data_IF_801611590193
#
_entry.id   IF_801611590193
#
_cell.length_a   1.000
_cell.length_b   1.000
_cell.length_c   1.000
_cell.angle_alpha   90.00
_cell.angle_beta   90.00
_cell.angle_gamma   90.00
#
_symmetry.space_group_name_H-M   'P 1'
#
loop_
_entity.id
_entity.type
_entity.pdbx_description
1 polymer ?
#
# COMPACT_ATOMS: atom_id res chain seq x y z
N UNK A 1 -3.45 7.46 37.14
CA UNK A 1 -2.76 6.72 35.77
C UNK A 1 -3.65 6.79 34.21
N UNK A 2 -3.27 7.58 33.80
CA UNK A 2 -3.87 7.85 32.58
C UNK A 2 -3.95 6.73 31.57
N UNK A 3 -4.95 6.15 30.98
CA UNK A 3 -4.32 5.16 30.31
C UNK A 3 -3.48 5.25 29.24
N UNK A 4 -2.37 5.19 28.92
CA UNK A 4 -1.68 5.75 27.91
C UNK A 4 -2.31 4.84 26.81
N UNK A 5 -3.24 5.39 26.01
CA UNK A 5 -4.08 4.94 24.73
C UNK A 5 -2.76 5.38 23.82
N UNK A 6 -2.47 4.64 22.68
CA UNK A 6 -1.39 5.29 21.49
C UNK A 6 -2.23 5.88 20.92
N UNK A 7 -1.74 6.91 20.53
CA UNK A 7 -2.67 7.76 19.31
C UNK A 7 -2.92 6.86 17.66
N UNK A 8 -3.41 7.04 16.88
CA UNK A 8 -3.54 6.30 15.84
C UNK A 8 -2.31 6.67 15.06
N UNK A 9 -1.64 7.93 14.69
CA UNK A 9 -1.03 8.63 14.33
C UNK A 9 0.37 8.01 14.59
N UNK A 10 0.90 7.77 16.21
CA UNK A 10 2.31 7.33 17.12
C UNK A 10 2.21 5.52 16.25
N UNK A 11 0.60 4.98 16.54
CA UNK A 11 0.76 3.74 15.76
C UNK A 11 1.42 3.76 14.42
N UNK A 12 0.63 4.13 14.13
CA UNK A 12 1.30 4.13 12.42
C UNK A 12 2.61 4.64 11.97
N UNK A 13 2.93 5.63 13.03
CA UNK A 13 4.48 6.02 13.05
C UNK A 13 5.51 5.53 13.35
N UNK A 14 5.02 4.14 14.29
CA UNK A 14 5.72 3.50 14.54
C UNK A 14 5.90 2.27 13.55
N UNK A 15 5.53 2.20 13.06
CA UNK A 15 5.91 0.87 11.82
C UNK A 15 4.72 -0.22 11.94
N UNK A 16 3.58 0.17 13.28
CA UNK A 16 3.06 -1.15 13.60
C UNK A 16 1.64 -1.56 12.53
N UNK A 17 1.38 -0.13 11.95
CA UNK A 17 0.47 -0.08 11.01
C UNK A 17 0.89 -1.16 9.49
N UNK A 18 1.68 -1.23 9.26
CA UNK A 18 2.76 -1.45 8.10
C UNK A 18 2.95 -2.78 8.55
N UNK A 19 3.33 -3.07 9.54
CA UNK A 19 3.38 -4.67 10.26
C UNK A 19 2.24 -5.37 9.76
N UNK A 20 0.83 -4.69 10.31
CA UNK A 20 -0.62 -5.55 10.14
C UNK A 20 -1.02 -5.34 8.57
N UNK A 21 -0.30 -4.17 7.72
CA UNK A 21 -0.70 -4.62 6.30
C UNK A 21 0.28 -5.77 5.30
N UNK A 22 1.24 -5.82 5.64
CA UNK A 22 2.13 -6.83 5.17
C UNK A 22 1.67 -8.30 6.04
N UNK A 23 1.60 -8.22 7.27
CA UNK A 23 0.69 -10.13 7.63
C UNK A 23 -0.45 -10.05 6.89
N UNK A 24 -1.18 -9.08 6.25
CA UNK A 24 -2.42 -9.66 5.51
C UNK A 24 -2.19 -10.57 3.80
N UNK A 25 -1.03 -10.46 3.09
CA UNK A 25 0.12 -11.28 2.34
C UNK A 25 0.51 -13.15 2.92
N UNK A 26 0.11 -12.94 4.57
CA UNK A 26 0.72 -14.37 4.93
C UNK A 26 0.09 -15.28 4.63
N UNK A 27 0.63 -16.60 4.24
CA UNK A 27 -0.07 -17.78 4.49
C UNK A 27 -0.80 -18.30 5.22
N UNK A 28 -0.51 -17.94 6.39
CA UNK A 28 -1.13 -18.55 7.18
C UNK A 28 -1.96 -17.37 7.98
N UNK A 29 -3.59 -18.36 7.94
CA UNK A 29 -4.26 -17.71 8.40
C UNK A 29 -4.92 -17.11 9.44
N UNK A 30 -3.88 -17.52 10.55
CA UNK A 30 -4.29 -17.11 11.74
C UNK A 30 -3.59 -15.95 12.16
N UNK A 31 -2.57 -15.49 10.96
CA UNK A 31 -1.73 -14.26 11.53
C UNK A 31 -2.75 -13.22 10.32
N UNK A 32 -3.22 -13.24 9.22
CA UNK A 32 -4.21 -12.91 8.46
C UNK A 32 -5.18 -12.35 9.50
N UNK A 33 -5.92 -12.97 10.25
CA UNK A 33 -6.94 -12.91 11.01
C UNK A 33 -6.54 -11.56 12.10
N UNK A 34 -5.30 -11.95 12.76
CA UNK A 34 -4.73 -10.71 13.52
C UNK A 34 -4.43 -9.33 12.60
N UNK A 35 -4.05 -9.63 11.42
CA UNK A 35 -3.78 -8.38 10.73
C UNK A 35 -5.13 -7.49 10.42
N UNK A 36 -6.20 -8.20 10.06
CA UNK A 36 -7.78 -8.07 9.59
C UNK A 36 -8.34 -6.91 11.25
N UNK A 37 -8.07 -7.98 12.34
CA UNK A 37 -8.96 -7.36 13.33
C UNK A 37 -7.76 -6.22 14.40
N UNK A 38 -6.27 -6.15 13.68
CA UNK A 38 -6.03 -4.62 14.30
C UNK A 38 -5.99 -3.50 13.15
N UNK A 39 -6.22 -3.69 11.78
CA UNK A 39 -7.09 -3.23 10.77
C UNK A 39 -8.16 -2.18 11.35
N UNK A 40 -9.19 -3.48 12.20
CA UNK A 40 -10.32 -2.49 12.04
C UNK A 40 -10.38 -1.98 13.12
N UNK A 41 -9.76 -2.30 14.33
CA UNK A 41 -9.50 -1.78 15.44
C UNK A 41 -8.96 -0.52 15.21
N UNK A 42 -7.86 0.12 14.45
CA UNK A 42 -7.38 1.13 13.98
C UNK A 42 -8.11 2.10 13.09
N UNK A 43 -9.07 1.40 11.84
CA UNK A 43 -10.14 2.28 11.43
C UNK A 43 -10.94 3.04 12.23
N UNK A 44 -11.36 2.01 13.50
CA UNK A 44 -11.94 2.74 14.71
C UNK A 44 -11.81 3.95 15.35
N UNK A 45 -10.32 3.88 15.39
CA UNK A 45 -9.39 4.47 16.28
C UNK A 45 -9.53 5.92 15.17
N UNK A 46 -9.01 5.61 14.14
CA UNK A 46 -9.10 7.11 12.80
C UNK A 46 -10.42 7.30 13.18
N UNK A 47 -11.55 7.01 12.61
CA UNK A 47 -13.02 7.51 12.89
C UNK A 47 -12.75 8.71 14.13
N UNK A 48 -12.79 8.18 15.00
CA UNK A 48 -13.06 8.63 16.05
C UNK A 48 -12.29 9.84 15.86
N UNK A 49 -10.91 10.20 15.39
CA UNK A 49 -10.01 11.22 15.19
C UNK A 49 -10.16 12.31 14.22
N UNK A 50 -11.35 12.45 13.74
CA UNK A 50 -12.21 13.11 12.72
C UNK A 50 -11.61 14.24 12.16
N UNK A 51 -11.32 15.11 13.33
CA UNK A 51 -11.20 17.32 13.21
C UNK A 51 -9.29 16.59 12.70
N UNK A 52 -8.15 15.81 12.60
CA UNK A 52 -6.83 15.89 12.28
C UNK A 52 -6.60 15.82 10.56
N UNK A 53 -6.44 16.74 10.35
CA UNK A 53 -6.11 16.56 8.74
C UNK A 53 -5.03 15.06 8.37
N UNK A 54 -3.76 15.15 9.36
CA UNK A 54 -2.92 14.04 9.79
C UNK A 54 -3.54 12.87 9.17
N UNK A 55 -5.02 12.06 9.37
CA UNK A 55 -5.26 11.11 9.33
C UNK A 55 -6.17 10.72 7.95
N UNK A 56 -6.40 11.74 7.26
CA UNK A 56 -6.82 11.80 5.63
C UNK A 56 -6.20 10.98 4.91
N UNK A 57 -5.33 10.71 4.96
CA UNK A 57 -4.63 10.07 4.14
C UNK A 57 -4.59 8.54 3.91
N UNK A 58 -3.83 8.34 5.29
CA UNK A 58 -4.59 6.65 6.55
C UNK A 58 -5.74 6.17 6.01
N UNK A 59 -7.03 7.06 6.52
CA UNK A 59 -8.25 6.97 6.09
C UNK A 59 -8.60 6.48 4.84
N UNK A 60 -7.94 7.37 3.99
CA UNK A 60 -7.82 6.85 2.75
C UNK A 60 -7.34 5.39 1.64
N UNK A 61 -6.25 5.19 2.36
CA UNK A 61 -5.61 4.01 2.48
C UNK A 61 -6.07 2.99 2.98
N UNK A 62 -7.23 2.39 3.93
CA UNK A 62 -7.45 1.72 4.83
C UNK A 62 -9.02 1.66 4.20
N UNK A 63 -9.91 2.15 3.62
CA UNK A 63 -10.85 2.76 2.86
C UNK A 63 -10.68 1.69 1.56
N UNK A 64 -8.87 2.36 0.52
CA UNK A 64 -9.23 1.22 -0.40
C UNK A 64 -8.71 0.17 -0.52
N UNK A 65 -7.67 -0.41 0.77
CA UNK A 65 -7.73 -1.78 0.98
C UNK A 65 -9.08 -2.64 1.64
N UNK A 66 -9.80 -1.95 2.13
CA UNK A 66 -11.08 -2.74 2.65
C UNK A 66 -11.79 -2.98 1.40
N UNK A 67 -11.76 -1.81 0.56
CA UNK A 67 -12.80 -2.19 -1.07
C UNK A 67 -12.26 -2.82 -1.74
N UNK A 68 -10.89 -3.28 -1.59
CA UNK A 68 -9.92 -4.09 -2.68
C UNK A 68 -10.22 -5.89 -1.85
N UNK A 69 -11.17 -5.53 -1.07
CA UNK A 69 -11.44 -6.80 -0.18
C UNK A 69 -12.77 -7.65 -0.45
N UNK A 70 -12.63 -9.23 -1.01
CA UNK A 70 -13.83 -9.53 -1.46
C UNK A 70 -14.13 -10.69 -1.08
N UNK A 71 -13.59 -11.54 0.07
CA UNK A 71 -13.96 -12.52 0.78
C UNK A 71 -12.90 -12.61 2.16
N UNK A 72 -13.87 -12.78 3.48
CA UNK A 72 -13.59 -12.80 4.52
C UNK A 72 -11.84 -13.54 5.08
N UNK A 73 -11.28 -12.98 5.84
CA UNK A 73 -9.56 -13.35 5.76
C UNK A 73 -8.97 -13.54 4.29
N UNK A 74 -9.35 -13.23 3.52
CA UNK A 74 -8.65 -13.62 1.87
C UNK A 74 -7.02 -13.08 2.09
N UNK A 75 -5.98 -13.81 1.49
CA UNK A 75 -4.43 -13.80 1.64
C UNK A 75 -4.48 -12.51 0.45
N UNK A 76 -4.29 -10.86 0.91
CA UNK A 76 -3.46 -10.08 0.10
C UNK A 76 -2.76 -10.07 -0.95
N UNK A 77 -2.72 -10.41 -2.26
CA UNK A 77 -1.36 -10.00 -2.96
C UNK A 77 -0.24 -9.42 -2.29
N UNK A 78 1.35 -10.42 -2.24
CA UNK A 78 2.31 -9.14 -1.68
C UNK A 78 2.61 -7.78 -1.43
N UNK A 79 2.69 -7.68 -3.22
CA UNK A 79 2.91 -6.52 -3.82
C UNK A 79 1.85 -5.37 -2.97
N UNK A 80 0.58 -5.59 -3.15
CA UNK A 80 -0.51 -5.10 -2.80
C UNK A 80 0.10 -4.49 -1.34
N UNK A 81 -0.28 -5.38 -0.48
CA UNK A 81 -0.17 -5.34 1.02
C UNK A 81 1.80 -4.44 1.37
N UNK A 82 2.42 -4.50 0.39
CA UNK A 82 3.80 -3.87 1.01
C UNK A 82 3.09 -2.21 0.53
N UNK A 83 2.82 -2.04 -0.72
CA UNK A 83 2.56 -0.83 -1.17
C UNK A 83 1.10 -0.08 0.68
N UNK A 84 0.22 -0.67 0.60
CA UNK A 84 -0.37 -0.13 1.51
C UNK A 84 0.57 -0.11 2.82
N UNK A 85 2.00 -1.18 3.44
CA UNK A 85 2.71 -0.81 4.14
C UNK A 85 3.38 0.34 4.30
N UNK A 86 4.16 0.38 3.03
CA UNK A 86 5.09 1.68 2.64
C UNK A 86 4.19 3.09 2.86
N UNK A 87 2.92 3.14 2.04
CA UNK A 87 1.98 4.29 1.73
C UNK A 87 2.19 4.65 3.03
N UNK A 88 1.54 3.69 4.21
CA UNK A 88 0.91 3.91 5.71
C UNK A 88 2.16 4.95 6.44
N UNK A 89 3.74 4.66 6.05
CA UNK A 89 4.48 5.41 6.61
C UNK A 89 4.60 6.60 5.63
N UNK A 90 4.42 6.97 4.69
CA UNK A 90 4.57 8.12 3.96
C UNK A 90 3.78 8.78 4.02
N UNK A 91 2.23 8.67 4.32
CA UNK A 91 1.52 9.54 4.33
C UNK A 91 1.46 9.84 5.80
N UNK A 92 2.31 10.23 6.59
CA UNK A 92 2.68 10.54 7.99
C UNK A 92 3.65 11.71 7.54
N UNK A 93 4.12 11.81 6.29
CA UNK A 93 5.18 12.79 6.38
C UNK A 93 5.08 13.75 4.94
N UNK A 94 4.34 14.42 5.23
CA UNK A 94 4.09 15.30 3.86
C UNK A 94 5.71 15.66 2.83
N UNK A 95 7.00 15.80 3.99
CA UNK A 95 8.17 16.04 3.01
C UNK A 95 8.23 15.51 2.55
N UNK A 96 7.98 13.47 2.06
CA UNK A 96 8.11 12.32 1.58
C UNK A 96 8.23 12.20 -0.12
N UNK A 97 9.36 12.02 -0.83
CA UNK A 97 9.25 12.51 -1.88
C UNK A 97 8.19 12.12 -2.74
N UNK A 98 7.56 10.48 -2.19
CA UNK A 98 6.07 10.15 -2.83
C UNK A 98 5.12 10.53 -1.84
N UNK A 99 4.80 11.67 -1.00
CA UNK A 99 4.00 12.23 -0.49
C UNK A 99 2.84 11.96 -1.71
N UNK A 100 3.26 13.38 -2.27
CA UNK A 100 2.16 13.67 -3.41
C UNK A 100 2.19 12.71 -4.22
N UNK A 101 2.44 11.92 -4.93
CA UNK A 101 2.43 10.96 -5.61
C UNK A 101 0.94 9.39 -4.90
N UNK A 102 1.33 9.46 -4.02
CA UNK A 102 0.44 8.39 -3.05
C UNK A 102 -0.62 8.51 -2.67
N UNK A 103 -0.87 10.11 -1.94
CA UNK A 103 -2.06 10.59 -2.18
C UNK A 103 -3.16 11.21 -2.74
N UNK A 104 -2.34 11.46 -4.24
CA UNK A 104 -3.27 11.83 -5.62
C UNK A 104 -3.90 10.22 -6.04
N UNK A 105 -2.99 9.28 -5.82
CA UNK A 105 -3.59 7.83 -5.78
C UNK A 105 -4.63 7.37 -5.07
N UNK A 106 -5.06 7.62 -3.92
CA UNK A 106 -6.23 7.62 -3.46
C UNK A 106 -6.73 8.42 -3.34
N UNK A 107 -6.67 9.75 -3.86
CA UNK A 107 -7.92 10.60 -3.81
C UNK A 107 -8.90 10.06 -5.53
N UNK A 108 -7.79 9.46 -6.10
CA UNK A 108 -8.31 9.04 -7.69
C UNK A 108 -8.86 7.42 -7.52
N UNK A 109 -7.94 6.32 -6.85
CA UNK A 109 -8.50 5.10 -7.15
C UNK A 109 -9.18 4.75 -5.35
N UNK A 110 -10.57 4.24 -5.75
CA UNK A 110 -10.81 3.24 -4.69
C UNK A 110 -10.85 2.17 -4.05
N UNK A 111 -10.15 1.30 -4.65
CA UNK A 111 -9.52 -0.16 -4.60
C UNK A 111 -8.01 -0.20 -5.24
N UNK A 112 -7.30 -1.34 -4.27
CA UNK A 112 -6.14 -1.33 -4.69
C UNK A 112 -5.70 -2.58 -6.14
N UNK A 113 -5.39 -1.73 -7.15
CA UNK A 113 -5.43 -3.14 -8.48
C UNK A 113 -4.07 -2.53 -8.46
N UNK A 114 -3.21 -3.83 -9.20
CA UNK A 114 -1.62 -3.63 -9.62
C UNK A 114 -1.57 -3.32 -10.70
N UNK A 115 -2.50 -3.59 -11.73
CA UNK A 115 -1.87 -2.59 -13.07
C UNK A 115 -2.54 -1.18 -13.18
N UNK A 116 -3.50 -0.76 -12.08
CA UNK A 116 -3.61 0.55 -12.00
C UNK A 116 -2.38 1.19 -11.39
N UNK A 117 -2.05 0.75 -10.03
CA UNK A 117 -0.87 1.11 -9.30
C UNK A 117 0.26 0.76 -9.74
N UNK A 118 0.89 0.18 -10.26
CA UNK A 118 2.03 -0.27 -11.43
C UNK A 118 2.09 1.16 -12.91
N UNK A 119 1.16 1.16 -13.54
CA UNK A 119 0.75 2.23 -13.87
C UNK A 119 1.41 3.59 -13.64
N UNK A 120 0.58 4.28 -12.70
CA UNK A 120 0.52 5.18 -12.25
C UNK A 120 1.93 5.70 -11.55
N UNK A 121 3.05 4.61 -10.93
CA UNK A 121 4.10 5.05 -10.75
C UNK A 121 5.41 4.71 -11.38
N UNK A 122 5.00 3.96 -12.41
CA UNK A 122 6.39 3.49 -13.13
C UNK A 122 5.68 4.25 -14.45
N UNK A 123 5.11 4.71 -14.66
CA UNK A 123 4.60 5.70 -15.96
C UNK A 123 4.20 6.99 -15.55
N UNK A 124 4.79 7.23 -14.55
CA UNK A 124 4.49 8.84 -13.94
C UNK A 124 5.10 9.67 -14.88
N UNK A 125 4.69 11.06 -14.89
CA UNK A 125 5.10 12.34 -15.62
C UNK A 125 5.50 13.30 -14.79
N UNK A 126 5.22 13.05 -13.56
CA UNK A 126 5.89 13.97 -11.95
C UNK A 126 7.43 14.10 -12.08
N UNK A 127 7.76 15.28 -11.19
CA UNK A 127 8.63 15.88 -11.17
C UNK A 127 9.87 14.34 -10.92
N UNK A 128 9.33 14.11 -9.90
CA UNK A 128 9.99 13.17 -8.99
C UNK A 128 9.96 11.39 -9.76
N UNK A 129 9.47 11.55 -11.07
CA UNK A 129 9.30 10.13 -12.36
C UNK A 129 9.90 8.77 -11.74
N UNK A 130 11.32 9.36 -11.63
CA UNK A 130 12.43 8.32 -11.68
C UNK A 130 12.59 7.43 -10.12
N UNK A 131 12.14 8.41 -9.27
CA UNK A 131 12.03 8.53 -7.84
C UNK A 131 10.76 7.46 -7.53
N UNK A 132 9.57 7.66 -8.05
CA UNK A 132 8.20 6.66 -8.23
C UNK A 132 8.34 5.72 -9.02
N UNK A 133 9.05 5.52 -9.82
CA UNK A 133 9.34 4.02 -10.85
C UNK A 133 10.43 2.86 -10.21
N UNK A 134 10.83 3.58 -9.69
CA UNK A 134 12.59 2.76 -8.69
C UNK A 134 11.65 2.49 -7.33
N UNK A 135 10.82 3.08 -6.62
CA UNK A 135 9.52 2.70 -5.77
C UNK A 135 9.19 1.65 -6.14
N UNK A 136 8.35 1.65 -7.11
CA UNK A 136 7.67 0.88 -7.50
C UNK A 136 8.11 -0.49 -8.16
N UNK A 137 9.32 -0.59 -8.96
CA UNK A 137 10.01 -1.93 -9.02
C UNK A 137 10.30 -2.67 -8.34
N UNK A 138 10.84 -1.72 -6.80
CA UNK A 138 11.21 -2.41 -5.35
C UNK A 138 9.98 -3.23 -4.61
N UNK A 139 8.86 -2.52 -5.16
CA UNK A 139 7.44 -3.22 -5.09
C UNK A 139 7.63 -4.34 -5.65
N UNK A 140 8.08 -4.07 -7.09
CA UNK A 140 7.38 -5.62 -7.65
C UNK A 140 8.27 -6.67 -7.51
N UNK A 141 9.86 -6.33 -7.19
CA UNK A 141 10.62 -7.50 -6.61
C UNK A 141 10.57 -7.53 -5.94
N UNK A 142 10.38 -7.21 -4.60
CA UNK A 142 9.69 -7.19 -3.15
C UNK A 142 8.51 -8.44 -3.12
N UNK A 143 7.50 -8.13 -3.93
CA UNK A 143 6.26 -8.55 -4.03
C UNK A 143 6.16 -9.85 -4.29
N UNK A 144 7.17 -10.68 -4.62
CA UNK A 144 6.87 -12.00 -5.55
C UNK A 144 7.25 -12.71 -4.76
N UNK A 145 6.26 -13.01 -3.65
CA UNK A 145 6.70 -13.71 -2.43
C UNK A 145 6.40 -15.61 -2.97
N UNK A 146 5.48 -16.01 -3.83
CA UNK A 146 4.61 -17.03 -3.82
C UNK A 146 4.37 -17.01 -5.16
N UNK A 147 3.53 -18.42 -5.78
CA UNK A 147 3.33 -18.32 -6.92
C UNK A 147 2.22 -17.32 -7.50
N UNK A 148 1.17 -17.91 -6.09
CA UNK A 148 -0.04 -17.04 -6.21
C UNK A 148 0.32 -15.06 -6.79
N UNK A 149 1.47 -14.77 -6.03
CA UNK A 149 1.60 -13.42 -6.68
C UNK A 149 2.44 -13.04 -7.45
N UNK A 150 2.97 -14.21 -8.66
CA UNK A 150 3.42 -14.28 -9.53
C UNK A 150 2.06 -14.54 -10.71
N UNK A 151 1.45 -15.29 -10.78
CA UNK A 151 -0.56 -15.02 -11.28
C UNK A 151 -0.83 -13.51 -11.62
N UNK A 152 -0.34 -13.09 -10.73
CA UNK A 152 -1.34 -11.81 -10.44
C UNK A 152 -0.38 -10.63 -11.53
N UNK A 153 1.15 -10.81 -11.62
CA UNK A 153 1.89 -10.23 -12.35
C UNK A 153 1.73 -9.95 -13.96
N UNK A 154 1.47 -12.01 -13.74
CA UNK A 154 0.78 -12.39 -15.72
C UNK A 154 -0.22 -11.83 -15.99
N UNK A 155 -1.51 -11.90 -15.25
CA UNK A 155 -2.53 -11.68 -15.13
C UNK A 155 -2.75 -9.82 -15.54
N UNK A 156 -1.70 -9.22 -15.34
CA UNK A 156 -1.98 -7.81 -15.57
C UNK A 156 -0.30 -7.07 -16.38
N UNK A 157 0.23 -8.01 -16.81
CA UNK A 157 1.14 -7.87 -17.75
C UNK A 157 2.51 -7.18 -17.40
N UNK A 158 2.55 -7.44 -16.21
CA UNK A 158 3.53 -6.18 -15.86
C UNK A 158 5.15 -6.82 -15.91
N UNK A 159 5.36 -8.13 -16.02
CA UNK A 159 6.79 -8.51 -16.80
C UNK A 159 6.45 -8.11 -18.09
N UNK A 160 6.04 -8.44 -19.19
CA UNK A 160 5.73 -7.67 -20.29
C UNK A 160 6.25 -6.73 -20.43
N UNK A 161 5.32 -6.13 -19.41
CA UNK A 161 5.53 -4.06 -19.62
C UNK A 161 7.08 -3.61 -19.22
N UNK A 162 7.90 -4.40 -18.25
CA UNK A 162 9.01 -4.34 -17.60
C UNK A 162 9.72 -4.59 -19.09
N UNK A 163 9.77 -5.75 -19.41
CA UNK A 163 10.44 -6.07 -21.14
C UNK A 163 10.97 -5.04 -21.60
N UNK A 164 9.41 -4.56 -22.07
CA UNK A 164 8.99 -3.50 -23.32
C UNK A 164 10.43 -2.37 -22.96
N UNK A 165 10.13 -1.96 -21.36
CA UNK A 165 10.38 -0.96 -21.40
C UNK A 165 11.94 -1.03 -20.90
N UNK A 166 12.46 -2.11 -20.60
CA UNK A 166 14.00 -1.97 -20.69
C UNK A 166 14.41 -2.11 -22.14
N UNK A 167 13.80 -2.33 -23.03
CA UNK A 167 14.67 -2.76 -24.51
C UNK A 167 14.15 -1.45 -25.34
N UNK A 168 13.85 -0.30 -24.71
CA UNK A 168 13.00 1.09 -24.97
C UNK A 168 13.89 2.04 -24.51
N UNK A 169 14.20 3.17 -25.61
CA UNK A 169 15.09 4.35 -25.55
C UNK A 169 14.74 5.38 -24.15
N UNK A 170 13.16 4.86 -23.59
CA UNK A 170 12.67 5.61 -22.49
C UNK A 170 13.62 4.79 -21.03
N UNK A 171 14.73 3.78 -21.19
CA UNK A 171 14.85 2.84 -19.86
C UNK A 171 16.39 4.20 -19.50
N UNK A 172 16.05 4.06 -17.94
CA UNK A 172 17.13 5.14 -17.70
C UNK A 172 18.09 4.25 -17.51
#
# INVERSE_FOLDING_TARGET
LSKAYVAPVEFAGSGLLAIAFVSLSSPDQGIRRLAYGTLDKFKNAVEKCQKRKDVMGLRLLLNSVQNSIEEPWQRIPSVIALFAAEASCVLLDPAHDHYAAISTFFIHSSKLNMRVMFDNFFWSTSVNFKAERSWMLCLVYAGMNSDDDVAIYIRNSILEKLMSFYVSPLSD
#
